data_IF_693854823149
#
_entry.id   IF_693854823149
#
_cell.length_a   1.000
_cell.length_b   1.000
_cell.length_c   1.000
_cell.angle_alpha   90.00
_cell.angle_beta   90.00
_cell.angle_gamma   90.00
#
_symmetry.space_group_name_H-M   'P 1'
#
loop_
_entity.id
_entity.type
_entity.pdbx_description
1 polymer ?
#
# COMPACT_ATOMS: atom_id res chain seq x y z
N UNK A 1 -44.27 22.61 11.29
CA UNK A 1 -43.31 22.10 11.62
C UNK A 1 -42.26 21.71 10.63
N UNK A 2 -41.20 22.09 10.14
CA UNK A 2 -40.39 21.58 9.07
C UNK A 2 -39.22 21.13 10.00
N UNK A 3 -38.25 19.74 9.56
CA UNK A 3 -36.53 19.54 10.62
C UNK A 3 -35.91 20.32 9.70
N UNK A 4 -34.52 20.77 10.74
CA UNK A 4 -33.83 21.22 10.78
C UNK A 4 -32.62 20.10 9.89
N UNK A 5 -31.71 20.33 8.93
CA UNK A 5 -30.90 19.52 8.40
C UNK A 5 -29.37 20.16 9.05
N UNK A 6 -28.37 19.04 9.48
CA UNK A 6 -27.48 19.84 10.05
C UNK A 6 -26.28 18.83 9.34
N UNK A 7 -25.59 20.35 8.18
CA UNK A 7 -24.72 19.64 7.84
C UNK A 7 -23.54 20.08 8.95
N UNK A 8 -22.85 18.72 8.80
CA UNK A 8 -21.45 18.44 9.37
C UNK A 8 -20.18 18.84 7.96
N UNK A 9 -20.35 20.34 7.94
CA UNK A 9 -18.87 20.58 6.94
C UNK A 9 -17.64 20.88 7.87
N UNK A 10 -17.12 19.23 8.37
CA UNK A 10 -15.77 19.92 8.65
C UNK A 10 -14.16 19.70 8.24
N UNK A 11 -14.13 20.90 7.29
CA UNK A 11 -13.15 20.96 6.88
C UNK A 11 -12.01 21.26 7.06
N UNK A 12 -10.63 20.13 7.52
CA UNK A 12 -9.93 20.19 8.14
C UNK A 12 -8.53 20.69 7.23
N UNK A 13 -8.18 22.02 7.91
CA UNK A 13 -7.49 23.32 7.01
C UNK A 13 -5.99 21.94 6.51
N UNK A 14 -5.89 22.51 5.19
CA UNK A 14 -4.43 21.82 4.18
C UNK A 14 -3.08 22.97 4.98
N UNK A 15 -2.84 22.13 5.94
CA UNK A 15 -1.35 23.03 6.75
C UNK A 15 -0.16 23.20 5.76
N UNK A 16 -0.04 24.42 4.86
CA UNK A 16 1.26 24.71 3.24
C UNK A 16 2.01 24.20 4.39
N UNK A 17 3.15 23.42 4.46
CA UNK A 17 4.84 23.71 4.68
C UNK A 17 5.18 24.17 4.04
N UNK A 18 5.75 25.01 4.16
CA UNK A 18 6.67 25.96 3.27
C UNK A 18 8.42 25.08 3.55
N UNK A 19 8.72 25.03 2.23
CA UNK A 19 9.74 24.28 2.43
C UNK A 19 11.42 25.50 2.48
N UNK A 20 11.58 25.26 4.11
CA UNK A 20 13.09 25.65 4.34
C UNK A 20 14.20 24.94 4.52
N UNK A 21 14.85 25.14 3.58
CA UNK A 21 16.12 24.18 3.55
C UNK A 21 16.87 24.71 4.53
N UNK A 22 17.24 23.53 5.75
CA UNK A 22 18.31 23.97 7.11
C UNK A 22 19.26 23.17 6.72
N UNK A 23 20.42 24.09 6.49
CA UNK A 23 21.80 23.66 6.85
C UNK A 23 22.24 22.97 8.15
N UNK A 24 22.86 21.41 8.13
CA UNK A 24 23.09 20.88 9.42
C UNK A 24 24.27 21.84 10.11
N UNK A 25 24.57 22.19 11.11
CA UNK A 25 25.54 22.50 12.18
C UNK A 25 25.90 21.57 12.47
N UNK A 26 27.06 21.27 12.34
CA UNK A 26 28.28 20.21 12.92
C UNK A 26 28.52 20.38 14.67
N UNK A 27 27.93 19.69 15.66
CA UNK A 27 27.92 19.77 16.45
C UNK A 27 28.95 18.16 17.00
N UNK A 28 30.06 18.31 17.36
CA UNK A 28 30.84 17.00 18.02
C UNK A 28 30.62 16.76 19.38
N UNK A 29 29.61 15.87 19.37
CA UNK A 29 29.30 15.16 20.97
C UNK A 29 29.29 13.94 20.13
N UNK A 30 31.02 13.02 20.59
CA UNK A 30 31.06 11.89 21.25
C UNK A 30 30.58 11.44 22.40
N UNK A 31 29.28 10.66 22.39
CA UNK A 31 29.45 9.78 23.55
C UNK A 31 29.14 8.03 23.39
N UNK A 32 29.99 7.25 23.69
CA UNK A 32 29.81 5.48 23.67
C UNK A 32 28.41 5.16 24.18
N UNK A 33 27.61 4.21 23.97
CA UNK A 33 27.27 3.19 24.68
C UNK A 33 27.29 2.03 24.01
N UNK A 34 27.66 1.14 23.89
CA UNK A 34 28.05 -0.33 23.82
C UNK A 34 26.26 -1.04 24.58
N UNK A 35 25.53 -1.76 24.01
CA UNK A 35 24.32 -2.16 24.28
C UNK A 35 23.91 -3.51 22.94
N UNK A 36 24.83 -4.25 23.12
CA UNK A 36 24.00 -5.29 22.33
C UNK A 36 22.80 -5.64 22.72
N UNK A 37 21.98 -5.89 20.99
CA UNK A 37 20.97 -7.27 21.52
C UNK A 37 20.81 -7.40 19.90
N UNK A 38 21.29 -9.10 20.21
CA UNK A 38 21.20 -9.83 19.40
C UNK A 38 20.12 -10.58 19.12
N UNK A 39 19.03 -9.72 18.11
CA UNK A 39 18.00 -10.64 17.85
C UNK A 39 18.49 -11.77 16.58
N UNK A 40 18.40 -12.74 17.51
CA UNK A 40 18.60 -14.09 16.85
C UNK A 40 17.63 -14.51 15.76
N UNK A 41 17.48 -14.38 14.65
CA UNK A 41 16.39 -14.18 13.58
C UNK A 41 16.89 -15.63 12.63
N UNK A 42 16.23 -16.51 13.49
CA UNK A 42 16.14 -18.44 12.99
C UNK A 42 15.05 -18.18 12.04
N UNK A 43 16.31 -18.08 10.80
CA UNK A 43 15.69 -18.55 9.22
C UNK A 43 16.39 -19.73 8.75
N UNK A 44 15.58 -20.62 9.30
CA UNK A 44 15.62 -21.81 8.68
C UNK A 44 15.92 -21.85 7.19
N UNK A 45 17.05 -22.10 6.70
CA UNK A 45 17.52 -21.87 4.75
C UNK A 45 16.63 -23.30 4.66
N UNK A 46 16.16 -23.47 3.41
CA UNK A 46 16.04 -24.32 2.59
C UNK A 46 17.46 -25.18 2.50
N UNK A 47 16.85 -26.18 2.65
CA UNK A 47 17.96 -27.84 2.44
C UNK A 47 18.64 -27.78 1.42
N UNK A 48 19.77 -26.85 0.80
CA UNK A 48 20.56 -27.25 -0.52
C UNK A 48 21.10 -29.03 -0.32
N UNK A 49 20.35 -29.33 -1.13
CA UNK A 49 20.79 -30.66 -1.42
C UNK A 49 22.35 -30.74 -2.19
N UNK A 50 22.98 -31.92 -1.30
CA UNK A 50 24.75 -32.21 -1.67
C UNK A 50 24.75 -32.31 -2.93
N UNK A 51 25.93 -32.20 -3.53
CA UNK A 51 26.57 -32.36 -4.65
C UNK A 51 27.75 -33.81 -3.58
N UNK A 52 27.26 -34.76 -3.29
CA UNK A 52 28.40 -35.86 -2.84
C UNK A 52 29.63 -35.80 -4.10
N UNK A 53 30.45 -35.04 -3.67
CA UNK A 53 31.84 -35.37 -4.35
C UNK A 53 32.64 -34.72 -3.56
N UNK A 54 33.32 -34.55 -1.88
CA UNK A 54 34.20 -34.28 -1.42
C UNK A 54 34.48 -34.77 -0.12
N UNK A 55 33.94 -36.34 0.60
CA UNK A 55 33.86 -36.68 1.96
C UNK A 55 34.77 -37.37 1.92
N UNK A 56 36.46 -36.69 1.24
CA UNK A 56 37.49 -37.61 1.39
C UNK A 56 38.81 -36.54 2.30
N UNK A 57 38.24 -35.49 2.79
CA UNK A 57 39.48 -34.43 3.35
C UNK A 57 39.05 -34.51 4.84
N UNK A 58 37.80 -34.56 5.56
CA UNK A 58 37.37 -34.53 6.67
C UNK A 58 37.95 -35.54 7.74
N UNK A 59 38.47 -36.37 7.21
CA UNK A 59 39.49 -37.67 8.40
C UNK A 59 40.89 -37.02 8.51
N UNK A 60 41.46 -36.64 7.99
CA UNK A 60 43.02 -36.17 7.77
C UNK A 60 43.44 -35.50 8.85
N UNK A 61 42.41 -34.50 9.31
CA UNK A 61 42.65 -33.47 10.34
C UNK A 61 42.29 -33.71 11.89
N UNK A 62 42.05 -35.10 11.96
CA UNK A 62 41.89 -35.77 13.37
C UNK A 62 43.19 -36.43 13.76
N UNK A 63 43.85 -37.01 12.95
CA UNK A 63 45.25 -37.73 12.87
C UNK A 63 46.78 -37.13 12.77
N UNK A 64 46.10 -35.78 13.03
CA UNK A 64 47.45 -34.53 12.78
C UNK A 64 48.90 -34.86 13.65
N UNK A 65 48.08 -35.05 14.95
CA UNK A 65 49.38 -35.89 16.07
C UNK A 65 49.69 -37.23 15.61
N UNK A 66 48.83 -38.01 15.01
CA UNK A 66 49.74 -39.61 15.24
C UNK A 66 50.78 -39.04 14.14
N UNK A 67 50.14 -38.35 12.74
CA UNK A 67 51.08 -38.49 11.64
C UNK A 67 52.50 -37.47 11.60
N UNK A 68 52.47 -36.91 12.66
CA UNK A 68 53.79 -36.11 13.56
C UNK A 68 54.63 -36.98 14.04
N UNK A 69 54.02 -37.96 15.13
CA UNK A 69 54.97 -39.10 15.41
C UNK A 69 55.49 -39.72 14.18
N UNK A 70 54.92 -40.44 13.58
CA UNK A 70 55.42 -41.15 12.32
C UNK A 70 56.71 -39.83 11.39
N UNK A 71 56.78 -38.68 11.79
CA UNK A 71 57.68 -38.43 10.76
C UNK A 71 56.99 -37.53 9.61
N UNK A 72 55.87 -37.54 9.40
CA UNK A 72 55.19 -37.30 8.20
C UNK A 72 55.02 -35.83 8.09
N UNK A 73 55.69 -35.43 7.36
CA UNK A 73 55.36 -33.10 7.19
C UNK A 73 54.50 -33.10 6.81
N UNK A 74 53.12 -32.29 7.61
CA UNK A 74 51.94 -31.85 7.15
C UNK A 74 52.14 -31.29 5.79
N UNK A 75 51.29 -31.09 4.70
CA UNK A 75 51.24 -31.03 3.19
C UNK A 75 51.05 -29.19 3.72
N UNK A 76 52.04 -28.57 3.18
CA UNK A 76 51.98 -27.03 2.57
C UNK A 76 51.02 -26.47 3.00
N UNK A 77 50.92 -25.79 4.15
CA UNK A 77 49.51 -24.96 3.94
C UNK A 77 49.51 -23.95 2.89
N UNK A 78 48.41 -23.56 2.14
CA UNK A 78 48.78 -23.18 1.00
C UNK A 78 48.24 -21.71 1.13
N UNK A 79 48.88 -20.84 0.49
CA UNK A 79 48.92 -19.42 0.78
C UNK A 79 47.82 -18.79 1.40
N UNK A 80 47.80 -18.68 2.89
CA UNK A 80 46.72 -17.98 3.19
C UNK A 80 46.31 -16.90 2.24
N UNK A 81 45.23 -16.57 1.57
CA UNK A 81 44.46 -15.61 1.27
C UNK A 81 44.87 -13.96 1.96
N UNK A 82 45.56 -13.36 1.55
CA UNK A 82 45.79 -11.75 2.09
C UNK A 82 44.69 -11.51 3.07
N UNK A 83 44.88 -11.10 3.60
CA UNK A 83 43.81 -10.23 4.65
C UNK A 83 43.11 -9.44 3.68
N UNK A 84 41.95 -9.83 3.05
CA UNK A 84 40.81 -8.98 2.12
C UNK A 84 40.60 -7.66 3.52
N UNK A 85 41.20 -6.33 3.25
CA UNK A 85 40.31 -5.61 4.18
C UNK A 85 39.08 -5.48 3.35
N UNK A 86 38.15 -5.84 4.88
CA UNK A 86 36.71 -5.90 3.98
C UNK A 86 36.04 -4.49 3.17
N UNK A 87 35.92 -5.01 1.96
CA UNK A 87 35.50 -4.07 1.17
C UNK A 87 34.02 -3.55 1.54
N UNK A 88 34.85 -2.13 2.54
CA UNK A 88 34.03 -1.16 3.19
C UNK A 88 33.35 -0.50 1.83
N UNK A 89 32.09 -1.57 1.54
CA UNK A 89 31.04 -0.82 0.18
C UNK A 89 30.23 0.11 1.58
N UNK A 90 30.68 1.37 0.65
CA UNK A 90 30.33 3.04 1.33
C UNK A 90 29.25 2.74 1.84
N UNK A 91 29.26 2.72 3.30
CA UNK A 91 28.12 2.51 4.20
C UNK A 91 27.39 3.72 4.27
N UNK A 92 26.25 3.56 3.20
CA UNK A 92 25.28 4.38 3.10
C UNK A 92 24.58 5.05 4.46
N UNK A 93 24.89 6.48 4.86
CA UNK A 93 25.00 6.73 6.17
C UNK A 93 23.29 6.16 6.62
N UNK A 94 23.55 5.21 7.56
CA UNK A 94 21.84 4.78 7.84
C UNK A 94 21.29 5.73 8.58
N UNK A 95 20.51 6.56 8.37
CA UNK A 95 19.68 7.76 9.08
C UNK A 95 18.81 6.68 10.09
N UNK A 96 19.10 6.98 11.00
CA UNK A 96 18.58 6.59 12.39
C UNK A 96 17.25 7.29 12.84
N UNK A 97 16.09 7.78 11.70
CA UNK A 97 15.32 8.29 11.79
C UNK A 97 14.28 7.88 12.98
N UNK A 98 14.34 6.19 13.85
CA UNK A 98 13.43 5.60 14.01
C UNK A 98 12.80 6.38 15.04
N UNK A 99 11.86 6.73 15.23
CA UNK A 99 11.09 7.23 16.08
C UNK A 99 10.49 6.20 16.97
N UNK A 100 10.82 5.62 17.91
CA UNK A 100 10.15 4.46 18.45
C UNK A 100 8.94 4.29 19.71
N UNK A 101 8.95 5.94 20.24
CA UNK A 101 7.94 6.63 20.90
C UNK A 101 7.37 7.94 20.85
N UNK A 102 6.59 8.62 20.72
CA UNK A 102 5.69 9.78 20.80
C UNK A 102 7.00 10.46 21.35
N UNK A 103 7.64 11.50 21.56
CA UNK A 103 8.48 12.47 21.73
C UNK A 103 7.40 13.38 22.58
N UNK A 104 6.64 14.25 22.10
CA UNK A 104 5.80 14.96 22.49
C UNK A 104 4.40 14.87 23.63
N UNK A 105 3.75 15.16 24.08
CA UNK A 105 3.00 14.53 24.81
C UNK A 105 1.48 15.16 24.41
N UNK A 106 0.81 15.14 23.79
CA UNK A 106 -0.58 15.58 23.83
C UNK A 106 -0.87 16.67 24.37
N UNK A 107 -0.69 16.87 25.86
CA UNK A 107 -0.91 17.53 27.30
C UNK A 107 0.12 18.89 27.17
N UNK A 108 1.29 18.63 26.46
CA UNK A 108 2.16 19.60 25.85
C UNK A 108 2.07 20.41 24.83
N UNK A 109 1.42 19.67 23.62
CA UNK A 109 0.51 20.46 22.92
C UNK A 109 -0.33 21.13 23.04
N UNK A 110 -1.19 20.89 23.96
CA UNK A 110 -2.93 21.73 24.32
C UNK A 110 -2.00 22.82 25.20
N UNK A 111 -0.95 22.59 25.92
CA UNK A 111 -0.39 23.88 26.83
C UNK A 111 0.22 24.66 25.63
N UNK A 112 1.18 24.54 25.00
CA UNK A 112 1.74 25.27 23.59
C UNK A 112 0.33 25.96 22.88
N UNK A 113 -0.81 25.49 22.48
CA UNK A 113 -2.33 25.60 22.06
C UNK A 113 -2.68 27.23 23.05
N UNK A 114 -2.67 26.76 24.05
CA UNK A 114 -3.29 27.90 25.29
C UNK A 114 -2.22 29.06 25.68
N UNK A 115 -0.89 28.61 25.26
CA UNK A 115 0.01 29.97 25.51
C UNK A 115 0.30 30.78 23.99
N UNK A 116 -0.21 30.38 23.36
CA UNK A 116 0.52 30.60 21.93
C UNK A 116 -0.41 32.51 22.09
N UNK A 117 -0.98 33.11 23.25
CA UNK A 117 -1.35 34.39 23.35
C UNK A 117 -0.21 35.63 24.01
N UNK A 118 1.09 35.15 23.75
CA UNK A 118 2.51 35.71 24.26
C UNK A 118 3.23 36.09 22.77
N UNK A 119 3.59 36.88 22.43
CA UNK A 119 4.35 36.93 20.89
C UNK A 119 5.31 36.87 20.76
N UNK A 120 6.48 36.09 22.32
CA UNK A 120 7.70 35.96 22.01
C UNK A 120 7.57 33.92 21.48
N UNK A 121 6.33 33.39 22.54
CA UNK A 121 6.42 32.07 22.27
C UNK A 121 5.89 31.26 21.10
N UNK A 122 5.35 31.62 20.10
CA UNK A 122 5.06 31.62 18.83
C UNK A 122 6.24 30.64 18.19
N UNK A 123 7.21 30.91 18.10
CA UNK A 123 8.02 30.08 17.21
C UNK A 123 8.39 29.08 18.04
N UNK A 124 8.49 28.73 19.33
CA UNK A 124 8.47 27.55 19.93
C UNK A 124 7.59 26.86 20.16
N UNK A 125 6.39 27.12 20.00
CA UNK A 125 5.21 26.55 20.04
C UNK A 125 4.79 25.90 18.51
N UNK A 126 5.06 26.66 17.67
CA UNK A 126 4.80 26.41 16.36
C UNK A 126 5.88 25.03 16.08
N UNK A 127 6.84 25.26 16.55
CA UNK A 127 7.68 23.78 16.38
C UNK A 127 7.46 22.60 17.05
N UNK A 128 6.86 22.78 18.44
CA UNK A 128 6.11 21.69 19.16
C UNK A 128 5.15 21.10 18.35
N UNK A 129 4.51 21.60 17.58
CA UNK A 129 3.14 21.15 17.03
C UNK A 129 3.36 20.49 15.80
N UNK A 130 4.50 21.04 14.76
CA UNK A 130 4.60 20.60 13.95
C UNK A 130 5.47 19.46 14.21
N UNK A 131 5.52 19.07 15.02
CA UNK A 131 6.83 17.45 15.77
C UNK A 131 5.24 16.97 15.85
N UNK A 132 4.80 17.28 16.40
CA UNK A 132 3.39 16.58 17.22
C UNK A 132 2.76 15.67 15.70
N UNK A 133 2.21 16.45 14.70
CA UNK A 133 1.93 16.45 13.88
C UNK A 133 2.72 15.37 12.81
N UNK A 134 3.60 15.60 12.58
CA UNK A 134 4.76 14.18 11.61
C UNK A 134 5.15 13.24 12.88
N UNK A 135 4.80 13.61 13.87
CA UNK A 135 5.20 12.04 14.99
C UNK A 135 4.00 10.91 14.39
N UNK A 136 2.50 11.88 14.54
CA UNK A 136 1.41 11.38 14.38
C UNK A 136 0.87 10.63 13.50
N UNK A 137 1.61 11.06 12.22
CA UNK A 137 1.28 11.27 10.84
C UNK A 137 2.17 9.32 10.81
N UNK A 138 3.78 9.93 11.39
CA UNK A 138 4.53 8.64 11.34
C UNK A 138 4.47 7.39 11.80
N UNK A 139 3.45 7.59 12.94
CA UNK A 139 2.99 6.13 13.60
C UNK A 139 1.67 5.77 13.40
N UNK A 140 1.05 6.74 12.55
CA UNK A 140 -0.39 6.05 11.74
C UNK A 140 0.28 5.53 10.27
N UNK A 141 1.02 6.16 9.38
CA UNK A 141 1.53 5.07 8.50
C UNK A 141 2.55 3.82 8.62
N UNK A 142 3.16 3.79 9.94
CA UNK A 142 4.00 2.56 10.51
C UNK A 142 2.64 1.64 11.30
N UNK A 143 1.72 2.06 11.67
CA UNK A 143 0.59 1.26 11.99
C UNK A 143 -0.24 0.38 11.40
N UNK A 144 -0.53 1.53 10.05
CA UNK A 144 -0.68 1.17 8.64
C UNK A 144 -0.14 -0.12 8.04
N UNK A 145 1.47 0.19 7.49
CA UNK A 145 2.12 -0.76 7.13
C UNK A 145 2.37 -2.22 7.90
N UNK A 146 1.89 -2.06 9.87
CA UNK A 146 1.68 -3.60 10.32
C UNK A 146 0.44 -4.08 9.87
N UNK A 147 -0.68 -3.24 9.43
CA UNK A 147 -1.59 -3.92 9.06
C UNK A 147 -1.59 -4.80 8.44
N UNK A 148 -1.08 -3.78 6.95
CA UNK A 148 -0.85 -4.56 5.68
C UNK A 148 0.06 -5.91 5.86
N UNK A 149 0.92 -5.88 6.76
CA UNK A 149 1.68 -7.45 6.37
C UNK A 149 0.90 -8.18 7.10
N UNK A 150 0.15 -8.08 8.36
CA UNK A 150 -0.48 -8.85 9.29
C UNK A 150 -1.61 -9.11 8.47
N UNK A 151 -2.52 -8.87 7.11
CA UNK A 151 -3.61 -8.97 6.54
C UNK A 151 -3.08 -9.72 5.36
N UNK A 152 -1.63 -9.57 4.87
CA UNK A 152 -0.94 -10.33 4.27
C UNK A 152 -0.79 -12.30 4.70
N UNK A 153 -0.06 -11.67 5.89
CA UNK A 153 0.05 -13.30 7.04
C UNK A 153 -1.22 -14.12 6.82
N UNK A 154 -2.32 -13.65 7.54
CA UNK A 154 -3.52 -13.89 7.63
C UNK A 154 -3.92 -14.61 6.20
N UNK A 155 -4.38 -13.97 4.73
CA UNK A 155 -4.51 -14.17 3.19
C UNK A 155 -3.50 -15.45 3.19
N UNK A 156 -2.13 -15.45 3.22
CA UNK A 156 -1.57 -16.79 3.28
C UNK A 156 -1.75 -18.20 4.24
N UNK A 157 -2.27 -17.79 5.50
CA UNK A 157 -2.52 -18.94 5.69
C UNK A 157 -3.76 -19.38 5.65
N UNK A 158 -4.86 -18.55 5.62
CA UNK A 158 -6.23 -18.92 4.84
C UNK A 158 -5.65 -19.70 3.49
N UNK A 159 -5.06 -19.32 2.49
CA UNK A 159 -4.61 -19.98 1.43
C UNK A 159 -4.00 -21.69 1.77
N UNK A 160 -3.30 -21.52 2.62
CA UNK A 160 -2.25 -22.47 3.08
C UNK A 160 -3.76 -23.28 4.27
N UNK A 161 -4.47 -23.26 4.70
CA UNK A 161 -5.25 -24.25 5.20
C UNK A 161 -6.66 -24.35 4.17
N UNK A 162 -7.05 -23.45 2.70
CA UNK A 162 -7.33 -24.25 1.52
C UNK A 162 -6.77 -25.48 0.95
N UNK A 163 -5.61 -25.30 0.62
CA UNK A 163 -4.60 -25.69 -0.09
C UNK A 163 -4.63 -27.43 0.53
N UNK A 164 -4.51 -27.16 2.21
CA UNK A 164 -4.22 -28.65 2.94
C UNK A 164 -5.74 -28.96 3.09
N UNK A 165 -6.93 -28.57 3.14
CA UNK A 165 -8.24 -29.32 3.15
C UNK A 165 -8.56 -29.60 1.46
N UNK A 166 -8.20 -28.76 0.46
CA UNK A 166 -7.94 -29.47 -1.02
C UNK A 166 -7.67 -30.90 -1.41
N UNK A 167 -5.87 -30.92 -0.61
CA UNK A 167 -5.39 -32.59 -0.48
C UNK A 167 -5.96 -33.16 0.76
N UNK A 168 -6.55 -32.98 1.90
CA UNK A 168 -7.23 -33.93 2.15
C UNK A 168 -8.58 -34.13 1.55
N UNK A 169 -9.43 -33.56 0.68
CA UNK A 169 -10.53 -34.25 -0.16
C UNK A 169 -10.08 -34.72 -1.19
N UNK A 170 -8.95 -34.71 -1.53
CA UNK A 170 -8.28 -35.53 -2.95
C UNK A 170 -7.99 -36.81 -2.10
N UNK A 171 -7.59 -36.88 -1.14
CA UNK A 171 -7.22 -38.12 -0.31
C UNK A 171 -8.29 -38.99 0.13
N UNK A 172 -9.10 -38.45 0.35
CA UNK A 172 -10.53 -39.39 1.33
C UNK A 172 -11.50 -39.37 -0.25
N UNK A 173 -11.25 -38.54 -1.84
CA UNK A 173 -12.08 -39.55 -3.00
C UNK A 173 -10.97 -40.27 -3.71
N UNK A 174 -10.02 -40.37 -3.54
CA UNK A 174 -9.04 -41.16 -3.66
C UNK A 174 -9.26 -42.95 -2.86
N UNK A 175 -9.43 -42.58 -1.56
CA UNK A 175 -9.74 -43.63 -0.59
C UNK A 175 -10.88 -44.94 -0.86
N UNK A 176 -12.16 -43.72 -1.31
CA UNK A 176 -13.10 -43.95 -1.58
C UNK A 176 -13.49 -44.65 -3.08
N UNK A 177 -12.63 -43.87 -3.72
CA UNK A 177 -12.87 -45.06 -5.28
C UNK A 177 -11.92 -46.13 -4.91
N UNK A 178 -10.97 -46.56 -4.33
CA UNK A 178 -10.15 -47.88 -3.62
C UNK A 178 -10.76 -48.71 -3.22
N UNK A 179 -12.38 -48.48 -1.90
CA UNK A 179 -12.77 -49.06 -1.16
C UNK A 179 -14.07 -49.44 -2.35
N UNK A 180 -14.33 -48.77 -3.33
CA UNK A 180 -15.56 -48.94 -4.29
C UNK A 180 -14.71 -49.83 -5.31
N UNK A 181 -13.65 -49.85 -5.35
CA UNK A 181 -12.91 -50.92 -6.41
C UNK A 181 -12.70 -52.37 -5.82
N UNK A 182 -12.57 -52.60 -4.55
CA UNK A 182 -12.64 -53.55 -3.56
C UNK A 182 -13.48 -54.25 -3.44
N UNK A 183 -14.46 -53.44 -3.51
CA UNK A 183 -16.66 -53.78 -3.15
C UNK A 183 -16.31 -54.98 -4.74
N UNK A 184 -16.03 -54.10 -5.72
CA UNK A 184 -16.84 -54.63 -7.15
C UNK A 184 -15.62 -56.10 -7.44
N UNK A 185 -14.56 -56.13 -6.64
CA UNK A 185 -13.30 -56.90 -7.48
C UNK A 185 -14.35 -58.28 -6.40
N UNK A 186 -14.51 -58.17 -4.92
CA UNK A 186 -15.01 -59.09 -4.04
C UNK A 186 -16.75 -59.66 -4.69
N UNK A 187 -17.18 -59.00 -5.33
CA UNK A 187 -18.51 -59.49 -6.06
C UNK A 187 -18.53 -59.91 -7.54
N UNK A 188 -17.04 -59.74 -8.44
CA UNK A 188 -16.99 -60.30 -9.42
C UNK A 188 -16.62 -61.61 -9.49
N UNK A 189 -15.75 -62.13 -7.80
CA UNK A 189 -15.30 -63.45 -7.44
C UNK A 189 -16.20 -64.12 -7.17
N UNK A 190 -17.57 -63.89 -6.28
CA UNK A 190 -18.55 -64.61 -6.19
C UNK A 190 -19.22 -65.03 -7.53
N UNK A 191 -19.77 -63.89 -8.22
CA UNK A 191 -20.27 -64.49 -9.91
C UNK A 191 -19.61 -65.25 -10.75
N UNK A 192 -18.37 -65.61 -10.20
CA UNK A 192 -18.06 -66.07 -10.62
C UNK A 192 -17.43 -67.77 -10.62
N UNK A 193 -18.15 -68.20 -8.93
CA UNK A 193 -18.14 -69.19 -8.29
C UNK A 193 -19.18 -69.91 -8.31
N UNK A 194 -20.55 -69.24 -8.88
CA UNK A 194 -21.67 -70.03 -9.09
C UNK A 194 -22.08 -70.10 -10.66
N UNK A 195 -21.26 -70.05 -11.81
CA UNK A 195 -21.57 -70.44 -13.03
C UNK A 195 -20.54 -71.68 -12.81
N UNK A 196 -19.88 -72.52 -12.30
CA UNK A 196 -19.35 -73.76 -12.39
C UNK A 196 -19.76 -75.07 -12.30
N UNK A 197 -21.21 -75.31 -11.86
CA UNK A 197 -21.92 -76.44 -11.79
C UNK A 197 -22.97 -76.72 -12.70
N UNK A 198 -22.34 -77.34 -13.90
CA UNK A 198 -22.98 -78.08 -15.00
C UNK A 198 -23.66 -79.44 -14.78
N UNK A 199 -24.86 -79.72 -15.24
CA UNK A 199 -25.24 -81.04 -15.08
C UNK A 199 -24.28 -82.39 -15.98
N UNK A 200 -24.36 -83.32 -15.05
CA UNK A 200 -23.83 -84.03 -15.62
C UNK A 200 -24.86 -84.78 -16.78
N UNK A 201 -24.94 -85.70 -17.87
CA UNK A 201 -25.51 -86.03 -18.76
C UNK A 201 -25.58 -87.58 -17.81
N UNK A 202 -26.19 -88.78 -18.07
CA UNK A 202 -26.87 -90.04 -17.70
C UNK A 202 -27.38 -90.57 -19.00
N UNK A 203 -26.32 -91.63 -19.88
CA UNK A 203 -27.44 -92.93 -21.27
C UNK A 203 -27.91 -93.84 -20.37
N UNK A 204 -28.84 -93.95 -21.03
CA UNK A 204 -29.56 -95.30 -20.61
C UNK A 204 -29.33 -96.39 -21.63
N UNK A 205 -28.84 -97.52 -21.34
CA UNK A 205 -28.47 -99.12 -21.95
C UNK A 205 -29.72 -99.38 -22.65
N UNK A 206 -30.25 -99.86 -24.01
CA UNK A 206 -30.71 -100.79 -24.48
C UNK A 206 -30.43 -102.47 -24.05
N UNK A 207 -31.36 -103.31 -24.02
CA UNK A 207 -32.65 -104.43 -24.02
C UNK A 207 -33.08 -104.93 -24.56
N UNK A 208 -32.96 -106.00 -25.41
CA UNK A 208 -34.03 -106.50 -26.29
C UNK A 208 -34.90 -107.13 -25.88
N UNK A 209 -36.19 -106.96 -26.09
CA UNK A 209 -37.55 -107.74 -26.24
C UNK A 209 -38.55 -107.38 -26.80
N UNK A 210 -39.41 -108.22 -27.56
CA UNK A 210 -40.98 -107.86 -28.18
C UNK A 210 -41.15 -107.61 -29.25
N UNK A 211 -41.76 -107.97 -30.18
CA UNK A 211 -42.13 -107.09 -31.47
C UNK A 211 -43.74 -106.06 -31.37
N UNK A 212 -44.34 -106.88 -29.78
CA UNK A 212 -45.21 -105.98 -30.00
C UNK A 212 -44.82 -104.68 -28.60
N UNK A 213 -44.19 -105.39 -27.85
CA UNK A 213 -43.83 -103.69 -27.27
C UNK A 213 -42.42 -102.63 -28.18
N UNK A 214 -42.20 -103.52 -29.28
CA UNK A 214 -41.57 -102.49 -30.17
C UNK A 214 -42.86 -101.31 -30.87
N UNK A 215 -43.93 -102.04 -31.09
CA UNK A 215 -44.83 -101.51 -31.89
C UNK A 215 -45.39 -100.15 -31.07
N UNK A 216 -45.86 -100.80 -29.51
CA UNK A 216 -46.23 -100.09 -28.46
C UNK A 216 -45.13 -98.73 -28.33
N UNK A 217 -43.65 -99.06 -27.77
CA UNK A 217 -42.63 -98.06 -27.88
C UNK A 217 -42.10 -97.27 -29.13
N UNK A 218 -42.68 -97.83 -30.27
CA UNK A 218 -42.45 -96.61 -31.54
C UNK A 218 -43.73 -95.61 -31.79
N UNK A 219 -44.95 -96.32 -31.30
CA UNK A 219 -45.88 -95.27 -30.95
C UNK A 219 -45.43 -94.17 -29.66
N UNK A 220 -44.94 -94.65 -28.66
CA UNK A 220 -44.03 -93.88 -28.15
C UNK A 220 -43.08 -92.86 -28.17
N UNK A 221 -42.64 -93.62 -28.81
CA UNK A 221 -41.18 -92.73 -29.33
C UNK A 221 -41.66 -91.87 -30.19
N UNK A 222 -42.54 -91.91 -31.10
CA UNK A 222 -43.24 -90.79 -31.95
C UNK A 222 -44.41 -89.24 -31.46
N UNK A 223 -44.56 -90.27 -30.13
CA UNK A 223 -44.93 -89.08 -29.33
C UNK A 223 -44.55 -88.02 -28.43
N UNK A 224 -42.78 -88.50 -28.31
CA UNK A 224 -42.17 -88.57 -27.22
C UNK A 224 -41.44 -87.56 -28.04
N UNK A 225 -41.00 -88.02 -29.79
CA UNK A 225 -40.12 -86.70 -30.58
C UNK A 225 -41.06 -86.05 -31.12
N UNK A 226 -42.32 -86.13 -31.02
CA UNK A 226 -43.08 -84.78 -31.16
C UNK A 226 -43.07 -83.67 -29.77
N UNK A 227 -43.30 -84.29 -28.81
CA UNK A 227 -43.16 -83.90 -27.41
C UNK A 227 -41.88 -82.60 -27.58
N UNK A 228 -40.36 -83.62 -27.83
CA UNK A 228 -39.65 -83.48 -28.15
C UNK A 228 -39.17 -81.58 -29.25
N UNK A 229 -39.71 -82.02 -30.24
CA UNK A 229 -40.29 -81.36 -31.18
C UNK A 229 -40.42 -79.81 -31.07
N UNK A 230 -41.65 -80.14 -29.87
CA UNK A 230 -42.15 -79.15 -29.41
C UNK A 230 -41.27 -78.23 -28.58
N UNK A 231 -40.75 -78.96 -27.62
CA UNK A 231 -40.39 -78.37 -26.21
C UNK A 231 -38.51 -77.93 -26.95
N UNK A 232 -38.39 -78.65 -28.27
CA UNK A 232 -37.21 -77.79 -28.85
C UNK A 232 -37.77 -76.59 -29.51
N UNK A 233 -38.89 -76.29 -30.06
CA UNK A 233 -39.37 -75.13 -30.77
C UNK A 233 -39.93 -73.78 -29.33
N UNK A 234 -40.14 -74.79 -28.47
CA UNK A 234 -40.37 -73.55 -27.26
C UNK A 234 -38.91 -72.64 -26.92
N UNK A 235 -37.87 -74.11 -26.62
CA UNK A 235 -36.71 -73.58 -26.04
C UNK A 235 -35.77 -72.90 -27.28
N UNK A 236 -36.11 -72.65 -28.68
CA UNK A 236 -35.75 -71.96 -29.62
C UNK A 236 -36.15 -70.36 -29.66
N UNK A 237 -37.49 -69.86 -29.13
CA UNK A 237 -38.49 -69.01 -28.53
C UNK A 237 -37.72 -68.51 -28.03
N UNK A 238 -37.59 -68.84 -26.83
CA UNK A 238 -36.68 -68.97 -25.65
C UNK A 238 -36.04 -68.00 -25.87
N UNK A 239 -34.54 -68.72 -26.56
CA UNK A 239 -33.63 -68.45 -26.88
C UNK A 239 -33.39 -67.17 -27.66
N UNK A 240 -34.55 -67.08 -28.45
CA UNK A 240 -34.95 -65.51 -29.25
C UNK A 240 -35.13 -64.45 -28.37
N UNK A 241 -36.28 -64.88 -27.90
CA UNK A 241 -36.73 -63.70 -26.54
C UNK A 241 -35.66 -63.36 -25.41
N UNK A 242 -34.60 -64.29 -24.97
CA UNK A 242 -33.60 -63.65 -24.72
C UNK A 242 -32.63 -63.51 -25.35
N UNK A 243 -32.41 -63.49 -26.46
CA UNK A 243 -31.60 -62.45 -27.27
C UNK A 243 -32.16 -61.32 -27.96
N UNK A 244 -32.94 -60.92 -27.92
CA UNK A 244 -34.11 -59.50 -28.03
C UNK A 244 -33.99 -59.04 -26.92
N UNK A 245 -34.20 -59.24 -25.59
CA UNK A 245 -34.11 -58.59 -23.98
C UNK A 245 -32.31 -58.24 -24.22
N UNK A 246 -31.31 -59.36 -24.31
CA UNK A 246 -29.95 -58.63 -24.25
C UNK A 246 -29.99 -57.26 -24.95
N UNK A 247 -29.92 -57.74 -26.61
CA UNK A 247 -30.12 -56.68 -27.37
C UNK A 247 -30.59 -55.78 -26.61
N UNK A 248 -32.10 -55.04 -26.31
CA UNK A 248 -32.74 -54.04 -25.78
C UNK A 248 -31.64 -53.58 -24.72
N UNK A 249 -31.47 -54.43 -23.66
CA UNK A 249 -30.48 -53.71 -22.21
C UNK A 249 -29.79 -53.32 -22.84
N UNK A 250 -28.56 -53.99 -24.39
CA UNK A 250 -27.09 -53.08 -24.43
C UNK A 250 -27.57 -51.42 -25.00
N UNK A 251 -29.04 -51.45 -26.08
CA UNK A 251 -29.77 -50.73 -26.98
C UNK A 251 -30.06 -48.85 -25.38
N UNK A 252 -30.17 -49.81 -24.24
CA UNK A 252 -30.40 -48.55 -23.12
C UNK A 252 -29.29 -48.53 -22.83
N UNK A 253 -28.52 -49.33 -22.44
CA UNK A 253 -27.15 -48.89 -21.85
C UNK A 253 -26.05 -47.98 -22.54
N UNK A 254 -26.45 -48.69 -23.79
CA UNK A 254 -25.70 -47.14 -24.94
C UNK A 254 -26.23 -45.68 -24.49
N UNK A 255 -27.55 -45.59 -24.74
CA UNK A 255 -28.28 -44.68 -24.64
C UNK A 255 -28.57 -44.15 -23.08
N UNK A 256 -28.13 -44.51 -22.39
CA UNK A 256 -27.49 -44.10 -20.70
C UNK A 256 -26.08 -43.36 -20.78
N UNK A 257 -25.20 -44.31 -21.42
CA UNK A 257 -24.07 -43.60 -21.95
C UNK A 257 -23.56 -42.48 -22.78
N UNK A 258 -24.26 -42.29 -23.58
CA UNK A 258 -24.59 -41.62 -24.30
C UNK A 258 -25.20 -39.96 -23.72
N UNK A 259 -26.38 -40.32 -23.00
CA UNK A 259 -26.75 -39.17 -22.19
C UNK A 259 -26.07 -39.05 -21.34
N UNK A 260 -24.92 -39.77 -20.42
CA UNK A 260 -24.11 -39.17 -19.84
C UNK A 260 -23.01 -38.27 -19.81
N UNK A 261 -22.82 -38.93 -21.07
CA UNK A 261 -21.57 -38.24 -22.04
C UNK A 261 -22.20 -36.96 -21.93
N UNK A 262 -22.97 -36.20 -22.93
CA UNK A 262 -23.48 -35.00 -23.43
C UNK A 262 -23.41 -34.17 -22.07
N UNK A 263 -24.51 -34.94 -21.20
CA UNK A 263 -24.56 -33.85 -19.89
C UNK A 263 -23.15 -33.46 -19.15
N UNK A 264 -21.93 -34.47 -19.10
CA UNK A 264 -20.77 -34.07 -18.35
C UNK A 264 -20.06 -33.15 -19.24
N UNK A 265 -20.49 -33.38 -20.97
CA UNK A 265 -19.65 -31.99 -22.01
C UNK A 265 -20.64 -30.84 -21.63
N UNK A 266 -21.51 -30.42 -21.57
CA UNK A 266 -22.23 -29.70 -20.96
C UNK A 266 -21.83 -28.96 -19.40
N UNK A 267 -21.21 -30.11 -18.70
CA UNK A 267 -20.95 -29.29 -17.68
C UNK A 267 -19.45 -28.93 -17.51
N UNK A 268 -18.73 -29.28 -18.67
CA UNK A 268 -17.75 -29.11 -18.65
C UNK A 268 -17.61 -27.34 -19.38
N UNK A 269 -18.39 -27.50 -20.21
CA UNK A 269 -19.19 -26.34 -21.00
C UNK A 269 -19.61 -25.22 -20.14
N UNK A 270 -19.91 -25.54 -19.25
CA UNK A 270 -20.60 -24.43 -18.47
C UNK A 270 -19.85 -24.05 -17.23
N UNK A 271 -18.77 -24.76 -17.01
CA UNK A 271 -17.67 -24.64 -15.96
C UNK A 271 -17.04 -23.83 -16.74
N UNK A 272 -16.30 -23.75 -17.93
CA UNK A 272 -15.62 -23.35 -18.62
C UNK A 272 -15.87 -21.92 -18.97
N UNK A 273 -17.45 -21.58 -19.38
CA UNK A 273 -17.96 -20.72 -19.55
C UNK A 273 -18.04 -19.62 -18.20
N UNK A 274 -18.20 -20.08 -17.37
CA UNK A 274 -18.45 -19.51 -15.83
C UNK A 274 -16.97 -19.02 -15.28
N UNK A 275 -15.94 -19.73 -15.48
CA UNK A 275 -14.45 -19.36 -15.31
C UNK A 275 -14.33 -17.92 -16.69
N UNK A 276 -14.70 -18.17 -18.29
CA UNK A 276 -14.26 -17.09 -18.69
C UNK A 276 -15.01 -15.51 -18.66
N UNK A 277 -16.12 -15.86 -17.98
CA UNK A 277 -17.22 -14.69 -17.48
C UNK A 277 -16.46 -14.21 -15.99
N UNK A 278 -15.91 -14.86 -15.30
CA UNK A 278 -15.63 -14.57 -13.52
C UNK A 278 -13.71 -13.86 -13.91
N UNK A 279 -13.15 -14.27 -15.45
CA UNK A 279 -11.84 -13.63 -15.81
C UNK A 279 -12.14 -12.27 -16.60
N UNK A 280 -12.79 -12.50 -17.47
CA UNK A 280 -13.65 -11.00 -17.87
C UNK A 280 -13.96 -9.76 -17.00
N UNK A 281 -15.15 -10.20 -16.00
CA UNK A 281 -15.51 -9.39 -14.51
C UNK A 281 -13.99 -9.20 -13.84
N UNK A 282 -13.33 -9.55 -14.19
CA UNK A 282 -11.86 -9.28 -12.27
C UNK A 282 -10.45 -8.42 -13.78
N UNK A 283 -11.38 -8.30 -15.18
CA UNK A 283 -9.97 -7.49 -16.07
C UNK A 283 -10.82 -6.35 -16.06
N UNK A 284 -12.53 -6.17 -16.46
CA UNK A 284 -12.70 -5.10 -16.52
C UNK A 284 -12.96 -4.27 -15.04
N UNK A 285 -12.67 -4.79 -13.51
CA UNK A 285 -12.67 -4.33 -12.88
C UNK A 285 -10.97 -3.54 -12.75
N UNK A 286 -10.30 -4.57 -13.10
CA UNK A 286 -8.92 -3.69 -12.87
C UNK A 286 -8.61 -2.74 -13.59
N UNK A 287 -9.23 -2.55 -15.02
CA UNK A 287 -9.10 -1.48 -15.50
C UNK A 287 -10.25 -0.31 -15.00
N UNK A 288 -11.01 -0.60 -14.35
CA UNK A 288 -11.95 0.63 -13.85
C UNK A 288 -11.29 0.76 -12.62
N UNK A 289 -10.25 0.07 -11.62
CA UNK A 289 -9.32 0.72 -10.47
C UNK A 289 -8.26 1.54 -11.35
N UNK A 290 -7.93 1.44 -12.89
CA UNK A 290 -6.66 2.13 -13.14
C UNK A 290 -7.42 3.32 -13.55
N UNK A 291 -8.15 2.83 -14.28
CA UNK A 291 -8.79 4.67 -14.55
C UNK A 291 -9.20 5.64 -13.84
N UNK A 292 -9.62 5.35 -12.49
CA UNK A 292 -9.70 5.74 -11.14
C UNK A 292 -8.56 6.41 -10.69
N UNK A 293 -7.93 5.27 -10.32
CA UNK A 293 -6.26 6.00 -10.26
C UNK A 293 -5.65 7.33 -11.05
N UNK A 294 -5.66 6.89 -12.55
CA UNK A 294 -5.56 7.91 -13.72
C UNK A 294 -6.49 8.82 -13.28
N UNK A 295 -7.52 8.95 -13.09
CA UNK A 295 -8.53 10.39 -12.40
C UNK A 295 -8.23 10.78 -11.27
N UNK A 296 -7.63 9.95 -10.29
CA UNK A 296 -6.98 10.54 -8.97
C UNK A 296 -6.07 11.53 -9.21
N UNK A 297 -4.76 10.64 -9.61
CA UNK A 297 -3.33 11.30 -9.94
C UNK A 297 -3.24 12.39 -11.23
N UNK A 298 -4.40 12.60 -11.59
CA UNK A 298 -5.10 14.08 -12.85
C UNK A 298 -5.52 15.29 -11.59
N UNK A 299 -6.52 14.78 -10.96
CA UNK A 299 -7.05 15.58 -10.24
C UNK A 299 -6.22 16.02 -9.22
N UNK A 300 -5.44 15.39 -8.41
CA UNK A 300 -4.32 15.77 -7.60
C UNK A 300 -3.57 16.96 -8.63
N UNK A 301 -2.90 16.70 -9.19
CA UNK A 301 -2.17 17.39 -10.77
C UNK A 301 -2.34 18.59 -10.88
N UNK A 302 -4.18 18.78 -11.18
CA UNK A 302 -4.73 19.81 -11.36
C UNK A 302 -4.48 20.36 -9.88
N UNK A 303 -5.09 19.87 -8.79
CA UNK A 303 -4.59 20.78 -7.85
C UNK A 303 -3.34 21.62 -6.90
N UNK A 304 -2.38 20.69 -8.05
CA UNK A 304 -1.03 21.54 -7.29
C UNK A 304 -0.89 21.97 -8.16
N UNK A 305 -1.38 22.19 -9.40
CA UNK A 305 -1.33 23.68 -10.51
C UNK A 305 -1.85 24.79 -10.21
N UNK A 306 -3.61 24.30 -9.43
CA UNK A 306 -3.89 25.59 -9.31
C UNK A 306 -3.32 26.01 -7.93
N UNK A 307 -2.77 25.65 -7.15
CA UNK A 307 -2.43 25.58 -5.89
C UNK A 307 -1.03 26.72 -5.82
N UNK A 308 0.02 25.97 -6.93
CA UNK A 308 1.40 26.98 -7.44
C UNK A 308 0.67 28.24 -7.95
N UNK A 309 -0.43 28.12 -9.05
CA UNK A 309 -0.74 29.37 -9.68
C UNK A 309 -1.56 30.56 -9.20
N UNK A 310 -2.44 29.95 -7.29
CA UNK A 310 -2.71 30.61 -6.54
C UNK A 310 -1.57 31.34 -6.07
N UNK A 311 -0.34 30.69 -5.89
CA UNK A 311 0.71 31.25 -5.01
C UNK A 311 1.59 32.38 -5.51
N UNK A 312 1.82 32.17 -7.20
CA UNK A 312 2.00 33.31 -7.87
C UNK A 312 1.42 33.87 -7.53
N UNK A 313 0.01 34.43 -7.91
CA UNK A 313 -0.92 35.37 -7.76
C UNK A 313 -0.35 36.36 -7.01
N UNK A 314 -0.69 35.49 -5.65
CA UNK A 314 -0.19 35.94 -4.13
C UNK A 314 0.82 37.20 -3.45
N UNK A 315 2.18 36.45 -4.18
CA UNK A 315 3.45 36.95 -4.80
C UNK A 315 2.97 38.22 -5.71
N UNK A 316 2.40 38.04 -6.83
CA UNK A 316 2.48 39.30 -7.73
C UNK A 316 1.61 40.48 -6.92
N UNK A 317 0.43 40.18 -5.84
CA UNK A 317 -0.48 41.12 -5.82
C UNK A 317 0.09 41.03 -4.06
N UNK A 318 1.16 40.76 -3.14
CA UNK A 318 2.17 40.94 -2.21
C UNK A 318 2.66 42.49 -2.71
N UNK A 319 3.31 41.71 -3.81
CA UNK A 319 4.61 43.28 -4.91
C UNK A 319 3.93 44.22 -5.07
N UNK A 320 2.94 44.24 -5.83
CA UNK A 320 1.90 45.53 -5.75
C UNK A 320 1.49 46.09 -4.78
N UNK A 321 1.16 45.39 -3.74
CA UNK A 321 0.55 46.47 -2.47
C UNK A 321 1.97 46.82 -1.47
N UNK A 322 2.57 46.61 -1.99
CA UNK A 322 4.33 46.85 -1.05
C UNK A 322 5.08 48.11 -2.14
N UNK A 323 4.50 48.16 -3.30
CA UNK A 323 4.95 49.47 -4.04
C UNK A 323 3.99 50.32 -4.20
N UNK A 324 2.39 50.32 -3.57
CA UNK A 324 1.21 51.24 -3.92
C UNK A 324 1.90 52.12 -2.35
N UNK A 325 2.03 50.62 -1.23
CA UNK A 325 2.31 51.37 -0.28
C UNK A 325 3.56 52.24 0.21
N UNK A 326 4.62 51.74 -0.70
CA UNK A 326 5.97 52.79 -1.19
C UNK A 326 5.48 54.16 -1.75
N UNK A 327 4.48 54.48 -2.59
CA UNK A 327 4.39 55.56 -3.65
C UNK A 327 3.55 56.42 -2.74
N UNK A 328 2.49 55.57 -1.26
CA UNK A 328 1.57 56.62 -0.66
C UNK A 328 2.69 57.21 0.40
N UNK A 329 3.44 56.68 0.90
CA UNK A 329 4.38 57.08 1.95
C UNK A 329 5.80 58.18 1.45
N UNK A 330 5.87 57.66 0.10
CA UNK A 330 6.96 59.16 -0.54
C UNK A 330 6.03 60.20 -1.18
N UNK A 331 4.37 59.69 -1.34
CA UNK A 331 3.69 61.34 -1.29
C UNK A 331 3.21 61.94 -0.20
N UNK A 332 3.09 61.06 0.94
CA UNK A 332 3.05 61.76 2.30
C UNK A 332 4.42 62.34 2.86
N UNK A 333 5.53 61.84 2.57
CA UNK A 333 6.79 62.78 2.37
C UNK A 333 6.87 64.00 1.80
N UNK A 334 6.60 64.27 0.81
CA UNK A 334 6.79 65.27 -0.32
C UNK A 334 5.42 65.79 0.40
N UNK A 335 4.34 65.52 0.75
CA UNK A 335 3.27 66.53 1.22
C UNK A 335 3.79 67.00 2.54
N UNK A 336 4.41 66.64 3.48
CA UNK A 336 5.43 66.45 4.75
C UNK A 336 6.09 68.05 4.41
N UNK A 337 7.05 68.11 3.30
CA UNK A 337 8.44 68.95 3.23
C UNK A 337 8.03 69.77 2.51
N UNK A 338 6.57 69.91 1.62
CA UNK A 338 6.08 71.19 1.50
C UNK A 338 5.08 71.55 2.58
N UNK A 339 4.63 71.19 3.31
CA UNK A 339 4.18 72.20 4.33
C UNK A 339 5.19 72.83 5.11
N UNK A 340 6.31 71.37 5.46
CA UNK A 340 7.86 72.30 6.07
C UNK A 340 7.75 73.68 5.51
N UNK A 341 8.15 73.98 4.14
CA UNK A 341 8.80 74.74 3.31
C UNK A 341 8.29 76.08 3.29
N UNK A 342 6.38 75.44 3.62
CA UNK A 342 5.38 76.59 3.57
C UNK A 342 5.64 77.40 5.10
N UNK A 343 5.71 76.49 5.71
CA UNK A 343 5.59 77.47 7.39
C UNK A 343 6.97 77.67 8.22
N UNK A 344 8.04 77.52 7.27
CA UNK A 344 9.65 78.21 7.33
C UNK A 344 9.39 79.30 6.81
N UNK A 345 8.55 79.48 5.28
CA UNK A 345 8.81 80.46 4.72
C UNK A 345 7.51 81.82 5.48
N UNK A 346 6.35 81.15 6.18
CA UNK A 346 5.72 82.11 7.79
C UNK A 346 6.49 82.64 8.28
N UNK A 347 6.59 81.95 8.89
CA UNK A 347 7.92 82.34 9.64
C UNK A 347 9.10 83.52 9.08
N UNK A 348 9.61 83.31 8.45
CA UNK A 348 10.74 83.83 7.60
C UNK A 348 10.07 85.74 7.07
N UNK A 349 8.41 85.28 7.11
CA UNK A 349 8.02 86.72 6.76
C UNK A 349 7.72 87.53 7.99
N UNK A 350 7.34 86.84 9.13
CA UNK A 350 6.97 87.14 10.56
C UNK A 350 8.39 88.05 10.58
N UNK A 351 9.38 87.16 10.79
CA UNK A 351 10.87 87.93 10.83
C UNK A 351 10.91 89.42 10.35
N UNK A 352 10.71 89.02 8.81
CA UNK A 352 11.04 90.38 8.04
C UNK A 352 10.03 91.28 8.81
N UNK A 353 9.02 91.32 9.06
CA UNK A 353 7.89 91.93 9.25
C UNK A 353 7.99 93.04 10.66
N UNK A 354 8.66 91.91 11.41
CA UNK A 354 8.52 92.26 12.95
C UNK A 354 10.45 93.04 12.80
N UNK A 355 11.46 93.04 12.19
CA UNK A 355 12.46 93.65 11.61
C UNK A 355 12.03 95.09 11.09
N UNK A 356 11.21 94.97 10.34
CA UNK A 356 10.80 96.39 9.88
C UNK A 356 9.68 97.53 10.68
N UNK A 357 8.88 96.36 11.62
CA UNK A 357 8.56 97.24 12.99
C UNK A 357 9.63 97.74 13.81
N UNK A 358 10.49 97.03 14.08
CA UNK A 358 11.41 97.76 15.27
C UNK A 358 12.29 98.87 14.03
N UNK A 359 12.35 98.95 13.12
CA UNK A 359 12.81 100.05 12.24
C UNK A 359 12.04 101.28 12.36
N UNK A 360 10.69 101.17 11.90
CA UNK A 360 9.69 101.98 12.26
C UNK A 360 9.52 102.60 13.50
N UNK A 361 9.65 102.21 14.40
CA UNK A 361 9.92 102.10 16.05
C UNK A 361 11.29 102.65 16.17
N UNK A 362 12.35 102.43 15.64
CA UNK A 362 13.48 103.01 16.24
C UNK A 362 13.75 104.80 15.39
N UNK A 363 13.54 104.45 14.48
CA UNK A 363 12.72 105.96 13.38
C UNK A 363 12.32 106.48 14.61
N UNK A 364 10.94 106.14 14.90
CA UNK A 364 10.13 107.25 16.05
C UNK A 364 10.51 107.47 17.31
N UNK A 365 11.59 106.63 17.60
CA UNK A 365 12.37 106.77 18.98
C UNK A 365 13.70 107.97 18.31
N UNK A 366 13.96 107.76 17.45
CA UNK A 366 15.43 109.11 17.49
C UNK A 366 14.86 110.58 17.01
N UNK A 367 13.53 110.53 16.71
CA UNK A 367 12.45 112.02 16.43
C UNK A 367 12.63 112.53 17.84
N UNK A 368 12.48 111.53 19.02
CA UNK A 368 11.62 111.72 20.43
C UNK A 368 13.27 112.24 21.06
N UNK A 369 14.02 111.67 20.65
CA UNK A 369 15.47 112.16 21.38
C UNK A 369 16.35 113.22 20.62
N UNK A 370 15.76 113.86 19.62
CA UNK A 370 16.32 114.83 18.93
C UNK A 370 15.01 116.09 19.54
N UNK A 371 13.90 115.73 20.03
CA UNK A 371 13.23 116.92 20.82
C UNK A 371 13.90 117.77 22.03
N UNK A 372 15.03 116.85 23.00
CA UNK A 372 15.44 117.42 23.87
C UNK A 372 16.42 118.18 23.85
N UNK A 373 17.25 118.43 22.28
CA UNK A 373 18.39 119.11 22.30
C UNK A 373 17.42 120.61 21.94
N UNK A 374 17.47 121.38 22.92
CA UNK A 374 16.79 122.42 22.79
C UNK A 374 18.12 123.23 21.90
N UNK A 375 17.79 123.87 20.92
CA UNK A 375 18.37 124.67 19.92
C UNK A 375 18.48 126.07 20.52
N UNK A 376 18.33 125.97 21.71
CA UNK A 376 18.87 127.46 22.59
C UNK A 376 20.13 126.97 23.50
N UNK A 377 20.97 127.47 23.01
CA UNK A 377 21.74 128.71 23.55
C UNK A 377 22.42 129.37 22.50
N UNK A 378 22.69 129.16 21.12
CA UNK A 378 23.56 129.78 20.36
C UNK A 378 22.83 131.09 20.18
N UNK A 379 21.45 131.54 19.70
CA UNK A 379 21.19 133.16 19.71
C UNK A 379 21.42 133.78 20.55
N UNK A 380 21.61 133.57 21.86
CA UNK A 380 21.97 134.73 22.97
C UNK A 380 23.73 135.23 22.98
N UNK A 381 24.44 134.70 22.51
CA UNK A 381 26.31 135.38 22.04
C UNK A 381 26.00 136.40 20.90
N UNK A 382 25.12 136.70 19.89
CA UNK A 382 24.84 137.70 18.66
C UNK A 382 24.58 139.08 19.34
N UNK A 383 23.95 139.05 20.35
CA UNK A 383 23.59 140.76 20.50
C UNK A 383 24.97 141.12 22.19
N UNK A 384 26.23 141.07 22.07
CA UNK A 384 26.90 141.42 23.36
C UNK A 384 28.18 142.19 22.45
N UNK A 385 28.37 142.54 21.00
CA UNK A 385 29.36 142.99 20.16
C UNK A 385 28.72 144.06 19.78
N UNK A 386 27.54 144.38 19.49
CA UNK A 386 27.13 146.06 19.22
C UNK A 386 26.65 146.89 20.20
N UNK A 387 28.07 147.19 21.21
CA UNK A 387 27.78 148.79 21.71
C UNK A 387 29.15 149.09 22.09
N UNK A 388 29.86 149.37 21.74
CA UNK A 388 31.11 150.71 22.23
C UNK A 388 31.84 151.07 20.99
#
# INVERSE_FOLDING_TARGET
MAPASFSDDSSWDSAVISGGTLRPVCGDHRSRSALNIRDYDKRKRPSSKMSDTTHCNAGLNQFRRSLRLIGVPPPPRPPEPAPVRPLVKAARPKVFTRVERRTVSTEDVRSAILDDNRSEAETASRGLVSRAVYEEWYFRKQQEAKAIREAKIQEEKQKRWREENEKLEKEKKSKLKFEEWLKNKEENKKNKKDDKKGPKRFAPNRTHGDKEAIEAAYLKWKEEKAKEAEAARKKEMEKKEAEEEKERKRIEAQKAFEMWKKKAEEEMKKQAAKEAAEERLKAEDKEKQKEERQKEAESCFRAWREAKDREIKERLAKERRKETKKKEKEEQRQTERRYEAEQAFRHWLDGVLEKEHQRDEELLSVDTRMGDNSLYPIMKRINQIFIS
#
